data_IF_470698965885
#
_entry.id   IF_470698965885
#
_cell.length_a   1.000
_cell.length_b   1.000
_cell.length_c   1.000
_cell.angle_alpha   90.00
_cell.angle_beta   90.00
_cell.angle_gamma   90.00
#
_symmetry.space_group_name_H-M   'P 1'
#
loop_
_entity.id
_entity.type
_entity.pdbx_description
1 polymer ?
#
# COMPACT_ATOMS: atom_id res chain seq x y z
N UNK A 1 5.45 -45.79 -43.87
CA UNK A 1 4.07 -45.84 -43.45
C UNK A 1 2.84 -46.43 -44.19
N UNK A 2 2.57 -47.10 -44.29
CA UNK A 2 0.93 -47.16 -45.04
C UNK A 2 0.14 -46.60 -44.14
N UNK A 3 -1.12 -46.11 -44.64
CA UNK A 3 -2.71 -45.46 -43.71
C UNK A 3 -2.96 -45.93 -43.02
N UNK A 4 -3.02 -47.33 -42.77
CA UNK A 4 -3.26 -48.27 -41.53
C UNK A 4 -2.32 -48.21 -40.25
N UNK A 5 -1.19 -48.05 -40.90
CA UNK A 5 -0.59 -47.85 -39.77
C UNK A 5 -0.58 -46.05 -39.44
N UNK A 6 -0.77 -45.55 -40.00
CA UNK A 6 -0.99 -44.32 -39.84
C UNK A 6 -2.06 -44.03 -38.91
N UNK A 7 -3.22 -44.47 -39.20
CA UNK A 7 -4.55 -44.64 -38.59
C UNK A 7 -4.19 -45.06 -37.03
N UNK A 8 -3.56 -46.10 -37.06
CA UNK A 8 -3.35 -46.47 -35.43
C UNK A 8 -2.76 -45.61 -34.78
N UNK A 9 -1.31 -44.82 -35.69
CA UNK A 9 -0.53 -43.76 -34.96
C UNK A 9 -1.22 -42.27 -34.04
N UNK A 10 -2.24 -42.11 -35.23
CA UNK A 10 -2.91 -40.72 -35.02
C UNK A 10 -4.07 -40.71 -34.91
N UNK A 11 -4.90 -42.18 -34.30
CA UNK A 11 -6.36 -42.33 -34.40
C UNK A 11 -7.04 -41.04 -35.50
N UNK A 12 -7.01 -41.10 -35.97
CA UNK A 12 -7.42 -40.41 -37.28
C UNK A 12 -8.55 -41.72 -38.43
N UNK A 13 -9.64 -41.02 -39.07
CA UNK A 13 -9.85 -42.18 -40.01
C UNK A 13 -9.01 -42.11 -41.09
N UNK A 14 -8.86 -42.94 -42.37
CA UNK A 14 -8.35 -42.92 -43.75
C UNK A 14 -8.91 -41.94 -44.06
N UNK A 15 -10.53 -41.67 -44.14
CA UNK A 15 -11.17 -40.07 -44.73
C UNK A 15 -10.77 -39.49 -44.38
N UNK A 16 -10.25 -39.35 -43.26
CA UNK A 16 -9.87 -37.80 -42.40
C UNK A 16 -8.30 -37.51 -42.86
N UNK A 17 -7.63 -38.55 -42.82
CA UNK A 17 -6.32 -38.03 -43.88
C UNK A 17 -6.15 -38.26 -45.26
N UNK A 18 -6.69 -38.69 -45.87
CA UNK A 18 -6.88 -38.58 -47.27
C UNK A 18 -7.40 -37.10 -47.35
N UNK A 19 -8.67 -36.83 -46.47
CA UNK A 19 -9.06 -35.25 -46.58
C UNK A 19 -7.95 -33.74 -46.60
N UNK A 20 -7.12 -33.87 -45.71
CA UNK A 20 -6.22 -33.45 -45.11
C UNK A 20 -5.02 -33.16 -46.19
N UNK A 21 -4.68 -34.21 -47.05
CA UNK A 21 -3.95 -34.71 -48.48
C UNK A 21 -4.61 -33.91 -49.18
N UNK A 22 -5.92 -33.85 -49.83
CA UNK A 22 -6.82 -33.20 -50.51
C UNK A 22 -6.90 -31.49 -50.47
N UNK A 23 -6.52 -31.71 -49.30
CA UNK A 23 -6.60 -29.98 -49.09
C UNK A 23 -5.29 -29.19 -48.49
N UNK A 24 -4.19 -30.20 -49.43
CA UNK A 24 -3.07 -29.81 -48.86
C UNK A 24 -2.35 -29.65 -47.71
N UNK A 25 -2.97 -29.91 -46.64
CA UNK A 25 -2.20 -29.75 -45.48
C UNK A 25 -1.20 -30.85 -44.77
N UNK A 26 -1.11 -31.68 -45.47
CA UNK A 26 -0.25 -32.93 -45.54
C UNK A 26 0.66 -33.06 -47.09
N UNK A 27 1.79 -33.58 -47.52
CA UNK A 27 2.19 -33.96 -48.90
C UNK A 27 2.65 -35.55 -48.15
N UNK A 28 1.67 -35.98 -48.99
CA UNK A 28 2.29 -37.40 -49.38
C UNK A 28 3.21 -38.13 -50.50
N UNK A 29 4.51 -38.54 -50.33
CA UNK A 29 5.12 -39.48 -51.37
C UNK A 29 4.24 -40.77 -51.89
N UNK A 30 4.82 -40.98 -53.12
CA UNK A 30 4.40 -42.08 -53.56
C UNK A 30 5.24 -43.35 -53.44
N UNK A 31 5.80 -44.03 -53.27
CA UNK A 31 6.46 -45.20 -53.59
C UNK A 31 6.64 -45.82 -54.91
N UNK A 32 7.87 -45.25 -55.27
CA UNK A 32 8.19 -45.79 -56.56
C UNK A 32 8.31 -47.20 -57.08
N UNK A 33 8.34 -48.44 -56.47
CA UNK A 33 8.10 -50.03 -56.64
C UNK A 33 6.53 -50.25 -57.17
N UNK A 34 5.50 -49.66 -56.02
CA UNK A 34 3.75 -49.73 -56.27
C UNK A 34 3.00 -48.81 -56.08
N UNK A 35 3.51 -47.57 -56.57
CA UNK A 35 2.90 -46.38 -56.26
C UNK A 35 1.54 -45.99 -55.24
N UNK A 36 2.05 -46.96 -53.90
CA UNK A 36 1.07 -46.73 -52.70
C UNK A 36 1.84 -45.50 -51.92
N UNK A 37 1.01 -44.84 -51.66
CA UNK A 37 0.80 -43.66 -50.56
C UNK A 37 1.94 -43.83 -49.19
N UNK A 38 3.20 -43.73 -49.54
CA UNK A 38 4.22 -44.04 -48.22
C UNK A 38 4.25 -42.46 -47.24
N UNK A 39 3.88 -42.56 -46.07
CA UNK A 39 3.70 -41.60 -45.28
C UNK A 39 4.83 -41.71 -44.48
N UNK A 40 5.66 -40.65 -44.04
CA UNK A 40 7.01 -40.34 -43.80
C UNK A 40 6.43 -40.19 -41.69
N UNK A 41 7.69 -39.97 -40.92
CA UNK A 41 7.39 -39.33 -39.47
C UNK A 41 6.80 -38.60 -39.57
N UNK A 42 7.61 -37.17 -40.38
CA UNK A 42 6.80 -36.06 -40.01
C UNK A 42 5.60 -36.08 -40.37
N UNK A 43 4.83 -36.46 -41.37
CA UNK A 43 3.47 -36.64 -41.99
C UNK A 43 2.62 -37.11 -40.73
N UNK A 44 2.95 -37.75 -40.05
CA UNK A 44 2.43 -38.35 -38.51
C UNK A 44 2.80 -37.28 -37.66
N UNK A 45 3.77 -36.65 -37.51
CA UNK A 45 3.78 -35.24 -36.68
C UNK A 45 3.01 -34.06 -37.48
N UNK A 46 2.52 -34.01 -38.22
CA UNK A 46 1.37 -33.06 -39.22
C UNK A 46 0.27 -33.39 -38.59
N UNK A 47 0.07 -35.08 -38.85
CA UNK A 47 -1.30 -34.90 -38.59
C UNK A 47 -1.82 -35.14 -36.95
N UNK A 48 -0.76 -35.43 -36.38
CA UNK A 48 -1.37 -35.33 -34.48
C UNK A 48 -1.21 -33.72 -34.48
N UNK A 49 -0.90 -32.53 -34.82
CA UNK A 49 -0.65 -31.47 -34.88
C UNK A 49 -2.28 -30.91 -35.59
N UNK A 50 -2.65 -31.70 -36.28
CA UNK A 50 -3.48 -30.99 -37.22
C UNK A 50 -4.95 -31.21 -36.21
N UNK A 51 -4.75 -32.58 -35.68
CA UNK A 51 -5.91 -33.41 -34.88
C UNK A 51 -6.14 -32.45 -33.30
N UNK A 52 -4.89 -31.68 -33.07
CA UNK A 52 -4.34 -31.42 -31.97
C UNK A 52 -5.50 -29.74 -32.28
N UNK A 53 -4.97 -28.74 -33.26
CA UNK A 53 -5.35 -27.68 -33.48
C UNK A 53 -7.27 -27.96 -34.02
N UNK A 54 -7.72 -28.95 -34.23
CA UNK A 54 -8.95 -28.81 -34.59
C UNK A 54 -9.74 -29.51 -33.25
N UNK A 55 -8.93 -29.70 -32.30
CA UNK A 55 -9.67 -29.98 -31.13
C UNK A 55 -9.98 -28.63 -30.32
N UNK A 56 -9.43 -27.51 -30.47
CA UNK A 56 -9.18 -26.27 -30.54
C UNK A 56 -10.19 -25.44 -31.43
N UNK A 57 -11.17 -26.31 -32.15
CA UNK A 57 -11.95 -26.24 -32.58
C UNK A 57 -11.50 -24.76 -34.15
N UNK A 58 -10.05 -24.61 -34.25
CA UNK A 58 -9.49 -24.48 -35.33
C UNK A 58 -10.18 -24.74 -36.98
N UNK A 59 -10.47 -23.69 -37.87
CA UNK A 59 -10.80 -24.00 -38.91
C UNK A 59 -9.39 -25.19 -39.93
N UNK A 60 -10.11 -25.18 -40.98
CA UNK A 60 -8.92 -26.09 -42.07
C UNK A 60 -7.97 -25.15 -42.78
N UNK A 61 -8.69 -23.61 -43.20
CA UNK A 61 -7.69 -22.60 -43.55
C UNK A 61 -7.25 -22.52 -42.42
N UNK A 62 -7.41 -22.26 -41.18
CA UNK A 62 -6.55 -21.37 -39.76
C UNK A 62 -5.61 -22.69 -39.55
N UNK A 63 -5.65 -23.53 -40.09
CA UNK A 63 -4.78 -24.69 -39.54
C UNK A 63 -3.63 -24.51 -40.88
N UNK A 64 -4.07 -24.61 -41.93
CA UNK A 64 -3.05 -24.54 -43.16
C UNK A 64 -1.83 -23.00 -42.87
N UNK A 65 -2.67 -22.10 -42.01
CA UNK A 65 -1.68 -21.10 -41.79
C UNK A 65 -0.89 -21.42 -40.94
N UNK A 66 -1.55 -21.79 -39.60
CA UNK A 66 -0.75 -22.21 -38.95
C UNK A 66 0.40 -23.25 -38.78
N UNK A 67 -0.10 -24.31 -39.50
CA UNK A 67 1.19 -25.24 -40.39
C UNK A 67 1.95 -24.37 -40.76
N UNK A 68 2.24 -23.38 -41.36
CA UNK A 68 3.26 -22.38 -42.39
C UNK A 68 4.15 -21.35 -41.07
N UNK A 69 3.69 -21.51 -39.98
CA UNK A 69 4.48 -20.80 -38.90
C UNK A 69 5.65 -21.06 -38.19
N UNK A 70 6.45 -20.13 -37.54
CA UNK A 70 7.67 -20.87 -37.30
C UNK A 70 7.05 -21.26 -35.69
N UNK A 71 7.94 -21.26 -34.65
CA UNK A 71 7.53 -21.93 -33.24
C UNK A 71 7.06 -20.94 -32.42
N UNK A 72 7.35 -19.63 -32.36
CA UNK A 72 7.28 -18.56 -31.84
C UNK A 72 6.39 -17.60 -32.32
N UNK A 73 5.39 -17.78 -34.19
CA UNK A 73 4.18 -17.65 -34.38
C UNK A 73 3.55 -18.44 -34.07
N UNK A 74 3.79 -19.52 -34.49
CA UNK A 74 2.50 -20.42 -33.78
C UNK A 74 2.18 -20.36 -32.34
N UNK A 75 3.09 -19.98 -31.17
CA UNK A 75 2.65 -19.91 -29.39
C UNK A 75 1.96 -18.62 -29.51
N UNK A 76 2.38 -17.72 -30.62
CA UNK A 76 1.55 -16.77 -30.55
C UNK A 76 0.33 -16.63 -30.69
N UNK A 77 -0.25 -17.43 -32.10
CA UNK A 77 -1.67 -17.63 -32.80
C UNK A 77 -2.24 -18.39 -31.40
N UNK A 78 -1.51 -19.17 -31.12
CA UNK A 78 -2.33 -20.27 -30.32
C UNK A 78 -2.95 -19.01 -28.83
N UNK A 79 -1.63 -18.27 -28.30
CA UNK A 79 -2.10 -17.37 -27.01
C UNK A 79 -3.78 -16.67 -27.79
N UNK A 80 -3.12 -16.06 -28.82
CA UNK A 80 -4.88 -15.38 -29.41
C UNK A 80 -5.87 -16.69 -29.14
N UNK A 81 -5.77 -17.76 -29.86
CA UNK A 81 -6.97 -18.68 -29.80
C UNK A 81 -7.26 -18.67 -28.53
N UNK A 82 -6.88 -19.06 -27.24
CA UNK A 82 -6.36 -19.23 -26.16
C UNK A 82 -7.57 -17.96 -25.50
N UNK A 83 -7.20 -16.58 -25.67
CA UNK A 83 -7.93 -15.76 -25.51
C UNK A 83 -9.22 -15.72 -26.09
N UNK A 84 -9.83 -15.95 -27.22
CA UNK A 84 -11.21 -16.00 -27.48
C UNK A 84 -12.08 -17.09 -26.68
N UNK A 85 -11.19 -18.04 -26.99
CA UNK A 85 -11.79 -19.16 -26.18
C UNK A 85 -12.05 -18.60 -24.60
N UNK A 86 -11.69 -18.13 -24.01
CA UNK A 86 -11.60 -17.57 -22.41
C UNK A 86 -12.90 -16.60 -22.39
N UNK A 87 -12.54 -15.95 -23.23
CA UNK A 87 -13.90 -14.65 -23.83
C UNK A 87 -15.22 -15.63 -24.41
N UNK A 88 -15.05 -16.19 -25.11
CA UNK A 88 -16.46 -17.33 -25.56
C UNK A 88 -16.84 -17.56 -24.13
N UNK A 89 -15.66 -18.24 -23.31
CA UNK A 89 -16.52 -19.08 -21.74
C UNK A 89 -16.97 -18.50 -20.96
N UNK A 90 -16.61 -16.63 -20.60
CA UNK A 90 -16.72 -15.65 -19.80
C UNK A 90 -18.99 -15.13 -20.96
N UNK A 91 -18.75 -15.11 -22.07
CA UNK A 91 -19.79 -15.15 -22.79
C UNK A 91 -21.07 -16.04 -22.38
N UNK A 92 -20.43 -17.35 -22.89
CA UNK A 92 -21.59 -18.10 -22.42
C UNK A 92 -21.59 -18.61 -20.50
N UNK A 93 -21.15 -18.11 -20.30
CA UNK A 93 -21.04 -17.78 -18.18
C UNK A 93 -22.26 -16.94 -18.05
N UNK A 94 -21.78 -15.57 -18.76
CA UNK A 94 -23.32 -14.49 -18.42
C UNK A 94 -24.66 -14.87 -19.21
N UNK A 95 -24.82 -15.86 -19.97
CA UNK A 95 -26.04 -16.66 -20.47
C UNK A 95 -26.42 -17.22 -19.67
N UNK A 96 -25.68 -18.46 -19.21
CA UNK A 96 -25.89 -19.17 -18.28
C UNK A 96 -26.88 -18.55 -16.74
N UNK A 97 -26.16 -17.40 -16.45
CA UNK A 97 -26.36 -16.91 -15.35
C UNK A 97 -27.96 -16.10 -15.71
N UNK A 98 -28.08 -15.62 -16.86
CA UNK A 98 -29.52 -14.67 -17.28
C UNK A 98 -30.38 -16.02 -17.39
N UNK A 99 -29.84 -17.34 -18.44
CA UNK A 99 -31.32 -17.95 -18.34
C UNK A 99 -31.45 -18.51 -17.29
N UNK A 100 -30.72 -18.92 -16.03
CA UNK A 100 -31.28 -18.97 -14.69
C UNK A 100 -32.09 -17.95 -13.72
N UNK A 101 -32.04 -16.67 -14.36
CA UNK A 101 -33.11 -15.90 -13.68
C UNK A 101 -34.24 -15.74 -14.47
N UNK A 102 -34.53 -15.86 -16.30
CA UNK A 102 -35.18 -16.23 -16.93
C UNK A 102 -36.04 -17.43 -16.10
N UNK A 103 -35.41 -18.76 -16.11
CA UNK A 103 -36.25 -19.46 -15.08
C UNK A 103 -36.58 -19.62 -14.34
N UNK A 104 -36.28 -18.37 -13.19
CA UNK A 104 -36.59 -18.46 -12.13
C UNK A 104 -38.24 -17.47 -11.98
N UNK A 105 -38.34 -16.58 -13.39
CA UNK A 105 -39.29 -15.70 -13.38
C UNK A 105 -40.34 -15.81 -13.99
N UNK A 106 -39.49 -17.27 -14.89
CA UNK A 106 -41.41 -18.02 -16.30
C UNK A 106 -42.67 -17.72 -15.40
N UNK A 107 -43.25 -17.47 -15.85
CA UNK A 107 -44.90 -16.91 -15.37
C UNK A 107 -44.97 -17.16 -14.06
N UNK A 108 -44.11 -16.07 -13.39
CA UNK A 108 -44.48 -15.05 -12.32
C UNK A 108 -44.51 -13.86 -12.40
N UNK A 109 -44.48 -13.29 -13.34
CA UNK A 109 -44.70 -12.12 -13.92
C UNK A 109 -45.37 -11.99 -15.26
N UNK A 110 -46.27 -10.96 -15.46
CA UNK A 110 -46.80 -10.94 -16.38
C UNK A 110 -45.35 -9.89 -18.01
N UNK A 111 -44.95 -9.10 -16.95
CA UNK A 111 -44.02 -8.55 -18.19
C UNK A 111 -42.56 -9.18 -18.34
N UNK A 112 -42.32 -10.28 -17.60
CA UNK A 112 -41.10 -11.68 -17.75
C UNK A 112 -39.86 -11.16 -18.82
N UNK A 113 -40.99 -11.29 -20.36
CA UNK A 113 -39.82 -11.55 -21.10
C UNK A 113 -39.70 -9.79 -21.57
N UNK A 114 -40.53 -8.65 -21.15
CA UNK A 114 -39.78 -7.00 -21.42
C UNK A 114 -38.76 -7.22 -20.80
N UNK A 115 -38.63 -7.72 -19.62
CA UNK A 115 -37.56 -7.22 -18.62
C UNK A 115 -36.24 -8.02 -18.90
N UNK A 116 -36.59 -9.41 -19.44
CA UNK A 116 -35.53 -10.01 -20.01
C UNK A 116 -34.96 -9.30 -21.38
N UNK A 117 -35.74 -9.21 -22.05
CA UNK A 117 -34.94 -8.21 -23.08
C UNK A 117 -34.33 -6.71 -23.22
N UNK A 118 -34.41 -6.28 -21.86
CA UNK A 118 -33.81 -4.99 -21.41
C UNK A 118 -32.88 -5.46 -20.81
N UNK A 119 -32.86 -6.35 -19.64
CA UNK A 119 -31.10 -7.26 -19.52
C UNK A 119 -30.70 -7.41 -20.13
N UNK A 120 -30.85 -8.21 -21.42
CA UNK A 120 -29.84 -8.38 -22.71
C UNK A 120 -29.34 -7.05 -23.26
N UNK A 121 -30.23 -6.26 -23.33
CA UNK A 121 -29.95 -5.32 -23.83
C UNK A 121 -29.06 -4.67 -23.01
N UNK A 122 -28.76 -4.37 -21.98
CA UNK A 122 -27.98 -3.65 -20.93
C UNK A 122 -26.85 -4.55 -20.75
N UNK A 123 -27.58 -5.79 -20.93
CA UNK A 123 -25.51 -6.65 -20.66
C UNK A 123 -24.86 -6.49 -22.00
N UNK A 124 -25.72 -6.63 -23.00
CA UNK A 124 -24.88 -6.10 -24.39
C UNK A 124 -24.50 -4.94 -24.49
N UNK A 125 -24.58 -3.90 -23.79
CA UNK A 125 -24.85 -2.46 -23.74
C UNK A 125 -22.71 -2.39 -23.94
N UNK A 126 -22.37 -1.52 -24.69
CA UNK A 126 -20.95 -1.87 -24.54
C UNK A 126 -20.58 -0.92 -23.78
N UNK A 127 -21.21 0.36 -22.83
CA UNK A 127 -20.64 0.87 -21.91
C UNK A 127 -21.12 -0.47 -20.31
N UNK A 128 -21.93 -1.29 -20.80
CA UNK A 128 -21.53 -2.36 -19.40
C UNK A 128 -20.38 -3.30 -19.44
N UNK A 129 -20.39 -4.02 -20.83
CA UNK A 129 -19.57 -4.91 -20.97
C UNK A 129 -17.88 -3.99 -20.99
N UNK A 130 -17.56 -2.85 -21.06
CA UNK A 130 -16.38 -1.87 -20.71
C UNK A 130 -16.52 -1.83 -19.01
N UNK A 131 -17.06 -1.20 -18.68
CA UNK A 131 -17.03 -0.78 -17.12
C UNK A 131 -17.26 -2.34 -16.45
N UNK A 132 -17.67 -3.05 -17.02
CA UNK A 132 -17.12 -5.09 -16.31
C UNK A 132 -16.16 -5.04 -16.32
N UNK A 133 -15.86 -5.21 -17.51
CA UNK A 133 -13.92 -5.49 -17.53
C UNK A 133 -12.72 -4.52 -16.64
N UNK A 134 -13.42 -3.51 -16.95
CA UNK A 134 -12.90 -1.85 -15.93
C UNK A 134 -12.82 -2.51 -13.77
N UNK A 135 -14.22 -3.32 -14.05
CA UNK A 135 -14.25 -3.97 -12.98
C UNK A 135 -13.53 -4.59 -12.31
N UNK A 136 -13.28 -6.41 -13.33
CA UNK A 136 -12.74 -6.96 -13.10
C UNK A 136 -10.97 -6.77 -13.13
N UNK A 137 -10.87 -6.00 -13.98
CA UNK A 137 -9.43 -5.39 -13.80
C UNK A 137 -9.03 -4.97 -12.69
N UNK A 138 -9.98 -4.31 -11.78
CA UNK A 138 -9.37 -3.58 -10.65
C UNK A 138 -9.52 -4.58 -9.45
N UNK A 139 -10.55 -5.63 -9.62
CA UNK A 139 -10.66 -6.39 -8.13
C UNK A 139 -8.88 -7.17 -8.65
N UNK A 140 -8.53 -7.31 -10.09
CA UNK A 140 -7.24 -8.38 -10.14
C UNK A 140 -6.65 -8.05 -8.77
N UNK A 141 -5.51 -9.08 -7.60
CA UNK A 141 -4.93 -8.71 -6.92
C UNK A 141 -3.32 -8.22 -7.69
N UNK A 142 -2.69 -6.79 -6.61
CA UNK A 142 -1.85 -6.43 -7.26
C UNK A 142 -0.79 -6.86 -6.33
N UNK A 143 0.70 -7.53 -6.83
CA UNK A 143 1.91 -7.40 -6.08
C UNK A 143 1.97 -6.25 -4.79
N UNK A 144 2.10 -4.80 -5.27
CA UNK A 144 2.31 -4.06 -4.91
C UNK A 144 1.86 -3.65 -3.68
N UNK A 145 0.07 -3.99 -3.90
CA UNK A 145 -0.53 -3.48 -2.67
C UNK A 145 -0.60 -4.96 -1.58
N UNK A 146 -0.43 -6.05 -2.27
CA UNK A 146 -0.39 -7.56 -1.12
C UNK A 146 1.26 -6.65 -0.49
N UNK A 147 2.37 -6.55 -1.45
CA UNK A 147 3.24 -6.37 0.08
C UNK A 147 3.23 -4.76 0.83
N UNK A 148 2.66 -4.02 0.56
CA UNK A 148 1.70 -2.57 1.60
C UNK A 148 1.17 -3.67 2.38
N UNK A 149 0.08 -4.50 2.43
CA UNK A 149 -1.16 -5.10 3.10
C UNK A 149 0.02 -5.93 3.99
N UNK A 150 1.00 -6.71 3.59
CA UNK A 150 2.28 -7.15 4.00
C UNK A 150 3.16 -6.76 5.30
N UNK A 151 3.65 -5.36 4.93
CA UNK A 151 4.38 -4.76 5.57
C UNK A 151 3.74 -4.17 6.98
N UNK A 152 1.88 -3.58 6.66
CA UNK A 152 1.13 -3.34 7.45
C UNK A 152 0.84 -4.15 8.42
N UNK A 153 0.55 -5.53 8.13
CA UNK A 153 0.02 -6.42 9.15
C UNK A 153 1.40 -7.02 9.86
N UNK A 154 2.64 -6.91 9.75
CA UNK A 154 3.59 -7.66 10.07
C UNK A 154 4.22 -6.51 11.69
N UNK A 155 3.48 -5.22 11.59
CA UNK A 155 3.29 -4.63 12.75
C UNK A 155 3.47 -5.10 14.14
N UNK A 156 2.17 -5.97 14.40
CA UNK A 156 2.14 -6.48 15.31
C UNK A 156 3.12 -7.59 16.23
N UNK A 157 3.74 -8.49 14.96
CA UNK A 157 4.66 -9.39 14.71
C UNK A 157 6.13 -8.95 15.55
N UNK A 158 6.63 -7.53 14.68
CA UNK A 158 7.46 -7.30 14.75
C UNK A 158 7.18 -6.49 16.32
N UNK A 159 6.59 -5.92 16.44
CA UNK A 159 6.18 -5.83 18.26
C UNK A 159 6.16 -6.84 19.15
N UNK A 160 5.79 -7.67 18.83
CA UNK A 160 6.18 -9.53 19.81
C UNK A 160 7.27 -9.65 19.91
N UNK A 161 8.02 -9.15 18.78
CA UNK A 161 9.70 -10.00 18.35
C UNK A 161 10.41 -8.90 19.20
N UNK A 162 10.23 -7.55 19.26
CA UNK A 162 11.13 -6.45 19.88
C UNK A 162 10.61 -6.47 21.70
N UNK A 163 9.84 -6.70 21.90
CA UNK A 163 9.23 -6.46 23.40
C UNK A 163 9.65 -7.98 24.02
N UNK A 164 9.52 -9.02 23.39
CA UNK A 164 10.31 -10.55 23.45
C UNK A 164 12.04 -9.85 24.05
N UNK A 165 12.60 -9.68 22.92
CA UNK A 165 14.12 -9.08 23.17
C UNK A 165 14.41 -8.19 24.42
N UNK A 166 13.22 -7.53 24.15
CA UNK A 166 13.44 -6.40 25.28
C UNK A 166 13.45 -6.95 26.94
N UNK A 167 12.80 -7.92 27.24
CA UNK A 167 12.27 -8.81 28.26
C UNK A 167 11.27 -8.42 28.82
N UNK A 168 10.15 -7.52 28.10
CA UNK A 168 9.12 -7.23 28.40
C UNK A 168 7.87 -8.58 28.81
N UNK A 169 7.36 -8.48 29.95
CA UNK A 169 6.67 -9.23 30.01
C UNK A 169 4.86 -9.24 29.74
N UNK A 170 4.75 -7.91 30.02
CA UNK A 170 3.47 -7.36 29.74
C UNK A 170 2.67 -7.82 27.96
N UNK A 171 1.35 -8.17 28.51
CA UNK A 171 0.41 -8.47 27.39
C UNK A 171 0.89 -8.81 26.73
N UNK A 172 2.11 -9.74 26.94
CA UNK A 172 2.64 -10.73 25.77
C UNK A 172 1.80 -11.53 25.00
N UNK A 173 0.43 -12.10 26.07
CA UNK A 173 0.09 -13.40 25.35
C UNK A 173 -1.32 -11.87 24.37
N UNK A 174 -1.85 -11.16 24.97
CA UNK A 174 -2.45 -10.33 23.62
C UNK A 174 -1.87 -10.10 22.10
N UNK A 175 -0.57 -9.58 22.52
CA UNK A 175 0.25 -9.26 21.36
C UNK A 175 0.53 -10.65 20.57
N UNK A 176 0.65 -11.65 21.10
CA UNK A 176 1.27 -13.16 20.38
C UNK A 176 -0.52 -13.72 19.78
N UNK A 177 -1.75 -13.30 20.45
CA UNK A 177 -2.85 -13.46 19.65
C UNK A 177 -3.14 -12.56 18.60
N UNK A 178 -2.66 -11.53 18.36
CA UNK A 178 -2.70 -10.36 17.71
C UNK A 178 -1.79 -10.74 16.43
N UNK A 179 -0.66 -11.02 16.79
CA UNK A 179 0.41 -11.19 15.68
C UNK A 179 0.16 -12.75 15.12
N UNK A 180 -0.78 -13.77 15.66
CA UNK A 180 -1.28 -14.95 14.79
C UNK A 180 -2.53 -14.59 14.05
N UNK A 181 -3.23 -13.55 14.64
CA UNK A 181 -4.44 -12.69 13.38
C UNK A 181 -3.60 -12.21 12.37
N UNK A 182 -2.51 -11.62 12.52
CA UNK A 182 -1.98 -10.25 11.67
C UNK A 182 -1.16 -11.85 10.92
N UNK A 183 -1.01 -13.06 10.93
CA UNK A 183 -0.08 -14.12 10.14
C UNK A 183 -0.82 -15.00 9.73
N UNK A 184 -1.86 -15.20 10.32
CA UNK A 184 -3.20 -15.74 9.09
C UNK A 184 -3.71 -14.48 7.84
N UNK A 185 -4.32 -13.15 8.60
CA UNK A 185 -4.25 -12.43 7.76
C UNK A 185 -3.32 -12.39 5.93
N UNK A 186 -2.44 -12.05 6.81
CA UNK A 186 -0.78 -11.96 5.66
C UNK A 186 -0.99 -13.65 4.68
N UNK A 187 -1.63 -14.57 5.57
CA UNK A 187 -1.18 -15.86 4.85
C UNK A 187 -2.61 -16.25 3.92
N UNK A 188 -3.71 -15.28 4.17
CA UNK A 188 -4.90 -15.26 3.10
C UNK A 188 -5.08 -14.19 2.06
N UNK A 189 -4.36 -13.38 2.27
CA UNK A 189 -3.68 -12.11 1.13
C UNK A 189 -2.63 -13.14 0.27
N UNK A 190 -1.85 -13.13 0.44
CA UNK A 190 -1.05 -14.25 -0.43
C UNK A 190 -1.20 -15.49 -0.46
N UNK A 191 -2.31 -16.10 -0.59
CA UNK A 191 -3.49 -17.29 -0.87
C UNK A 191 -4.04 -16.60 -1.99
N UNK A 192 -4.37 -16.02 -1.68
CA UNK A 192 -5.35 -14.81 -3.00
C UNK A 192 -4.38 -14.74 -4.11
N UNK A 193 -3.79 -13.72 -3.91
CA UNK A 193 -2.61 -13.08 -4.88
C UNK A 193 -2.18 -14.20 -5.72
N UNK A 194 -1.79 -15.60 -5.17
CA UNK A 194 -0.82 -16.64 -5.83
C UNK A 194 -2.31 -17.07 -6.31
N UNK A 195 -3.08 -17.59 -5.79
CA UNK A 195 -4.13 -18.75 -6.48
C UNK A 195 -4.67 -17.58 -8.20
N UNK A 196 -4.92 -16.60 -7.47
CA UNK A 196 -5.48 -15.50 -8.63
C UNK A 196 -4.17 -15.21 -10.15
N UNK A 197 -3.22 -14.87 -9.33
CA UNK A 197 -1.72 -15.06 -10.70
C UNK A 197 -1.81 -15.93 -11.37
N UNK A 198 -1.92 -17.19 -10.77
CA UNK A 198 -2.15 -18.59 -11.77
C UNK A 198 -3.21 -19.10 -12.29
N UNK A 199 -3.91 -18.18 -12.32
CA UNK A 199 -5.77 -18.19 -13.37
C UNK A 199 -5.36 -17.31 -14.16
N UNK A 200 -5.52 -15.99 -14.00
CA UNK A 200 -4.93 -14.82 -14.47
C UNK A 200 -3.37 -14.31 -14.41
N UNK A 201 -3.03 -15.33 -15.12
CA UNK A 201 -1.41 -14.65 -15.51
C UNK A 201 -0.82 -13.65 -15.81
N UNK A 202 -0.90 -12.94 -17.43
CA UNK A 202 -1.27 -12.17 -18.14
C UNK A 202 -1.86 -11.00 -17.71
N UNK A 203 -3.05 -10.75 -17.15
CA UNK A 203 -3.80 -9.68 -16.90
C UNK A 203 -2.78 -9.30 -15.77
N UNK A 204 -2.51 -9.84 -14.81
CA UNK A 204 -1.80 -9.43 -13.32
C UNK A 204 -0.17 -9.17 -13.71
N UNK A 205 0.16 -9.82 -14.59
CA UNK A 205 1.58 -9.43 -14.86
C UNK A 205 1.88 -7.46 -15.68
N UNK A 206 0.43 -7.22 -16.59
CA UNK A 206 0.05 -6.32 -17.13
C UNK A 206 -0.14 -5.47 -15.99
N UNK A 207 -1.09 -5.55 -15.01
CA UNK A 207 -1.42 -4.78 -13.93
C UNK A 207 -0.29 -4.88 -12.89
N UNK A 208 1.05 -5.28 -12.77
CA UNK A 208 2.42 -4.98 -11.86
C UNK A 208 2.69 -4.39 -12.74
N UNK A 209 2.99 -4.50 -13.96
CA UNK A 209 3.77 -3.16 -14.07
C UNK A 209 3.60 -2.25 -14.69
N UNK A 210 2.01 -1.87 -14.49
CA UNK A 210 1.48 -0.43 -14.73
C UNK A 210 1.85 0.03 -13.31
N UNK A 211 1.12 -0.69 -12.54
CA UNK A 211 1.57 -0.11 -10.94
C UNK A 211 3.06 0.05 -10.59
N UNK A 212 4.30 -0.20 -11.47
CA UNK A 212 5.59 -0.09 -10.51
C UNK A 212 5.68 0.82 -10.03
N UNK A 213 5.26 2.11 -10.87
CA UNK A 213 5.45 3.67 -10.32
C UNK A 213 4.99 3.80 -9.03
N UNK A 214 4.11 2.99 -8.26
CA UNK A 214 3.79 3.36 -7.28
C UNK A 214 5.13 3.12 -6.11
N UNK A 215 6.07 2.67 -6.60
CA UNK A 215 7.42 2.45 -5.46
C UNK A 215 8.67 3.89 -5.49
N UNK A 216 8.59 4.37 -6.74
CA UNK A 216 9.42 5.59 -6.39
C UNK A 216 8.34 6.70 -6.62
N UNK A 217 7.06 6.83 -6.34
CA UNK A 217 6.07 7.78 -5.88
C UNK A 217 5.82 7.41 -4.10
N UNK A 218 6.12 6.42 -3.76
CA UNK A 218 6.34 6.35 -2.53
C UNK A 218 7.63 6.93 -1.69
N UNK A 219 8.29 6.62 -2.46
CA UNK A 219 10.04 7.13 -2.00
C UNK A 219 10.16 8.78 -2.13
N UNK A 220 9.42 9.07 -2.94
CA UNK A 220 9.46 10.58 -3.36
C UNK A 220 8.73 11.61 -2.03
N UNK A 221 7.51 10.52 -2.01
CA UNK A 221 6.31 10.98 -1.03
C UNK A 221 7.13 10.84 0.44
N UNK A 222 8.35 9.80 0.79
CA UNK A 222 8.57 9.46 2.18
C UNK A 222 9.59 10.71 2.25
N UNK A 223 10.27 11.24 1.48
CA UNK A 223 11.72 12.06 0.89
C UNK A 223 11.14 13.49 1.45
N UNK A 224 9.87 13.69 0.67
CA UNK A 224 9.18 15.20 0.35
C UNK A 224 8.34 15.05 1.99
N UNK A 225 8.76 14.25 2.67
CA UNK A 225 7.58 14.22 3.45
C UNK A 225 8.48 15.22 5.09
N UNK A 226 9.60 14.25 4.83
CA UNK A 226 11.08 14.81 5.55
C UNK A 226 11.59 15.98 5.65
N UNK A 227 11.81 16.19 4.31
CA UNK A 227 12.48 17.68 3.45
C UNK A 227 11.46 18.84 3.86
N UNK A 228 9.82 18.98 4.00
CA UNK A 228 9.24 19.20 4.58
C UNK A 228 9.21 19.81 6.16
N UNK A 229 9.17 18.93 7.08
CA UNK A 229 9.35 18.63 8.51
C UNK A 229 10.63 19.35 8.89
N UNK A 230 11.75 19.54 8.31
CA UNK A 230 13.13 19.92 8.05
C UNK A 230 12.65 21.80 7.55
N UNK A 231 12.32 21.93 6.73
CA UNK A 231 11.75 23.14 6.11
C UNK A 231 10.69 23.84 7.25
N UNK A 232 9.77 23.06 7.34
CA UNK A 232 9.11 23.89 8.92
C UNK A 232 10.04 24.30 9.77
N UNK A 233 10.55 23.39 10.31
CA UNK A 233 11.92 23.62 11.48
C UNK A 233 12.84 24.66 11.35
N UNK A 234 13.68 24.51 10.05
CA UNK A 234 14.08 25.93 9.83
C UNK A 234 13.29 27.26 9.68
N UNK A 235 11.98 27.09 8.87
CA UNK A 235 11.04 28.30 8.98
C UNK A 235 11.00 28.70 10.61
N UNK A 236 10.61 28.18 11.51
CA UNK A 236 10.66 28.29 12.86
C UNK A 236 11.73 28.88 13.42
N UNK A 237 12.90 28.77 13.21
CA UNK A 237 14.39 29.27 13.76
C UNK A 237 14.43 30.24 13.32
N UNK A 238 14.44 30.16 11.77
CA UNK A 238 15.01 32.12 10.95
C UNK A 238 13.76 32.85 11.61
N UNK A 239 12.42 32.88 11.40
CA UNK A 239 11.55 33.96 11.52
C UNK A 239 10.66 33.75 12.21
N UNK A 240 10.59 32.93 13.48
CA UNK A 240 9.95 32.59 14.45
C UNK A 240 10.14 32.80 16.42
N UNK A 241 11.62 32.59 16.18
CA UNK A 241 12.45 32.42 17.80
C UNK A 241 12.86 33.85 17.57
N UNK A 242 13.11 34.20 18.67
CA UNK A 242 14.16 34.85 19.08
C UNK A 242 15.51 34.46 18.95
N UNK A 243 16.38 35.81 19.07
CA UNK A 243 17.63 35.15 18.57
C UNK A 243 18.97 34.37 20.23
N UNK A 244 17.56 34.45 21.00
CA UNK A 244 18.36 33.84 22.38
C UNK A 244 17.43 32.72 23.02
N UNK A 245 16.81 31.91 22.03
CA UNK A 245 16.30 30.55 21.98
C UNK A 245 16.47 29.37 23.09
N UNK A 246 16.72 28.74 23.65
CA UNK A 246 17.86 27.34 24.01
C UNK A 246 17.03 26.35 23.69
N UNK A 247 15.41 26.25 24.00
CA UNK A 247 15.10 25.10 23.05
C UNK A 247 13.48 25.40 22.83
N UNK A 248 12.93 24.48 22.20
CA UNK A 248 10.99 24.52 21.10
C UNK A 248 10.81 23.29 21.25
N UNK A 249 9.67 23.38 21.20
CA UNK A 249 8.31 21.70 21.39
C UNK A 249 7.22 22.20 20.73
N UNK A 250 6.85 21.65 19.43
CA UNK A 250 6.02 21.42 18.58
C UNK A 250 4.84 20.59 20.07
N UNK A 251 3.82 20.92 19.70
CA UNK A 251 2.51 19.82 19.93
C UNK A 251 2.23 18.77 19.31
N UNK A 252 3.01 17.51 19.72
CA UNK A 252 3.20 16.36 19.12
C UNK A 252 2.18 15.95 18.84
N UNK A 253 0.87 15.80 18.89
CA UNK A 253 -0.45 15.56 18.16
C UNK A 253 -0.24 16.00 16.64
N UNK A 254 0.06 17.56 16.56
CA UNK A 254 0.07 17.96 15.16
C UNK A 254 1.09 18.13 14.08
N UNK A 255 1.76 17.46 14.69
CA UNK A 255 3.39 17.06 14.18
C UNK A 255 2.88 15.60 13.17
N UNK A 256 2.51 14.78 14.12
CA UNK A 256 2.89 13.64 13.32
C UNK A 256 1.43 13.76 12.34
N UNK A 257 0.29 14.49 12.58
CA UNK A 257 -0.59 14.79 11.83
C UNK A 257 -0.06 15.07 10.73
N UNK A 258 0.92 15.85 10.36
CA UNK A 258 1.12 16.98 9.25
C UNK A 258 1.84 16.38 8.40
N UNK A 259 3.13 15.16 8.97
CA UNK A 259 3.45 14.27 7.97
C UNK A 259 2.83 13.38 7.29
N UNK A 260 1.82 12.66 8.01
CA UNK A 260 0.57 11.57 7.76
C UNK A 260 0.21 11.99 6.28
N UNK A 261 -0.54 13.64 6.61
CA UNK A 261 -1.21 13.91 5.64
C UNK A 261 -0.42 15.05 4.33
N UNK A 262 0.80 15.37 4.77
CA UNK A 262 1.90 15.80 3.05
C UNK A 262 2.42 14.80 2.82
N UNK A 263 2.66 13.35 3.28
CA UNK A 263 2.67 11.90 2.71
C UNK A 263 1.17 11.64 1.82
N UNK A 264 0.30 11.95 2.30
CA UNK A 264 -0.78 11.17 1.06
C UNK A 264 -1.41 12.12 0.38
N UNK A 265 -0.94 13.37 0.50
CA UNK A 265 -1.08 14.56 -0.82
C UNK A 265 0.06 14.28 -1.91
N UNK A 266 1.81 14.10 -1.67
CA UNK A 266 2.10 13.38 -2.21
C UNK A 266 2.12 12.57 -3.31
N UNK A 267 1.46 11.22 -2.43
CA UNK A 267 1.22 10.44 -3.15
C UNK A 267 0.36 10.65 -3.79
N UNK A 268 -1.24 11.03 -3.84
CA UNK A 268 -2.02 11.50 -4.53
C UNK A 268 -1.49 12.42 -5.32
N UNK A 269 -0.45 13.33 -5.55
CA UNK A 269 -0.32 14.53 -6.74
C UNK A 269 0.36 13.28 -7.70
N UNK A 270 1.60 12.94 -6.87
CA UNK A 270 2.19 12.08 -8.08
C UNK A 270 1.40 11.12 -8.51
N UNK A 271 0.49 9.88 -7.77
CA UNK A 271 0.23 9.29 -8.65
C UNK A 271 -0.90 9.61 -9.61
N UNK A 272 -1.74 10.70 -9.94
CA UNK A 272 -2.57 11.71 -10.89
C UNK A 272 -1.41 12.08 -11.90
N UNK A 273 -0.37 12.29 -11.49
CA UNK A 273 0.86 12.75 -12.74
C UNK A 273 1.46 11.64 -13.66
N UNK A 274 1.80 10.28 -12.93
CA UNK A 274 1.35 9.12 -13.57
C UNK A 274 0.60 8.62 -14.19
N UNK A 275 -0.59 8.46 -14.30
CA UNK A 275 -2.12 8.63 -14.79
C UNK A 275 -1.93 9.27 -16.21
N UNK A 276 -1.47 10.96 -16.22
CA UNK A 276 -1.16 11.92 -17.24
C UNK A 276 -2.58 12.28 -17.24
N UNK A 277 -3.37 12.64 -16.20
CA UNK A 277 -4.71 13.10 -15.78
C UNK A 277 -4.56 14.11 -15.46
N UNK A 278 -5.62 14.79 -16.63
CA UNK A 278 -5.45 16.48 -16.41
C UNK A 278 -5.89 16.92 -14.77
N UNK A 279 -4.90 17.05 -14.18
CA UNK A 279 -5.14 17.91 -12.82
C UNK A 279 -5.79 19.93 -13.50
N UNK A 280 -6.78 19.69 -13.13
CA UNK A 280 -7.30 21.18 -13.13
C UNK A 280 -6.65 22.16 -12.30
N UNK A 281 -6.07 23.20 -12.38
CA UNK A 281 -5.31 24.33 -11.56
C UNK A 281 -5.29 24.29 -10.24
N UNK A 282 -6.82 24.75 -10.61
CA UNK A 282 -7.94 24.60 -9.13
C UNK A 282 -7.72 23.59 -7.77
N UNK A 283 -7.54 22.86 -8.14
CA UNK A 283 -7.16 21.66 -7.08
C UNK A 283 -5.76 21.65 -6.60
N UNK A 284 -4.61 22.19 -7.64
CA UNK A 284 -3.14 22.86 -6.95
C UNK A 284 -3.27 23.55 -5.94
N UNK A 285 -3.95 24.51 -6.38
CA UNK A 285 -3.77 25.82 -5.71
C UNK A 285 -4.45 25.70 -3.84
N UNK A 286 -5.72 25.06 -4.11
CA UNK A 286 -6.72 24.34 -2.76
C UNK A 286 -5.43 24.18 -1.46
N UNK A 287 -5.06 22.38 -2.51
CA UNK A 287 -3.65 21.48 -1.96
C UNK A 287 -2.90 22.82 -1.48
N UNK A 288 -2.07 23.61 -2.16
CA UNK A 288 -1.07 24.53 -1.68
C UNK A 288 -1.50 25.43 -0.71
N UNK A 289 -2.48 25.94 -0.21
CA UNK A 289 -3.64 26.47 0.18
C UNK A 289 -3.20 25.50 1.75
N UNK A 290 -3.98 24.56 1.23
CA UNK A 290 -3.95 23.47 2.69
C UNK A 290 -2.48 23.24 3.33
N UNK A 291 -1.40 23.05 2.33
CA UNK A 291 -0.13 22.60 3.28
C UNK A 291 0.28 24.05 3.72
N UNK A 292 0.10 25.23 3.24
CA UNK A 292 0.10 26.59 3.96
C UNK A 292 -0.04 26.35 4.98
N UNK A 293 -1.92 26.30 5.72
CA UNK A 293 -2.46 26.39 6.47
C UNK A 293 -2.25 25.60 7.63
N UNK A 294 -1.64 24.36 6.96
CA UNK A 294 -1.04 22.94 8.22
C UNK A 294 0.19 23.65 8.60
N UNK A 295 1.39 24.26 7.78
CA UNK A 295 2.52 24.47 8.15
C UNK A 295 2.10 26.04 8.72
N UNK A 296 1.67 26.78 9.14
CA UNK A 296 1.31 27.66 10.02
C UNK A 296 0.01 27.57 11.15
N UNK A 297 -0.58 26.05 11.17
CA UNK A 297 -1.09 25.33 12.44
C UNK A 297 0.00 24.74 12.68
N UNK A 298 1.00 24.00 12.48
CA UNK A 298 2.76 23.46 13.44
C UNK A 298 3.46 24.37 13.77
N UNK A 299 3.23 25.62 13.14
CA UNK A 299 4.20 26.98 13.74
C UNK A 299 3.43 27.30 14.90
N UNK A 300 2.04 27.36 14.82
CA UNK A 300 1.29 28.04 16.14
C UNK A 300 1.28 27.00 17.06
N UNK A 301 1.47 26.02 17.50
CA UNK A 301 1.83 25.16 18.27
C UNK A 301 3.26 24.98 19.26
N UNK A 302 3.64 25.67 18.69
CA UNK A 302 5.30 25.89 19.25
C UNK A 302 5.45 26.54 20.17
N UNK A 303 5.99 25.69 21.56
CA UNK A 303 6.14 26.38 22.88
C UNK A 303 7.64 26.38 22.66
N UNK A 304 8.33 27.98 22.81
CA UNK A 304 10.14 27.91 22.84
C UNK A 304 10.28 28.77 24.20
N UNK A 305 11.48 27.76 24.75
CA UNK A 305 11.70 28.19 26.20
C UNK A 305 13.71 29.04 25.47
N UNK A 306 13.20 30.43 26.00
CA UNK A 306 14.35 31.75 26.18
C UNK A 306 15.23 31.56 27.32
N UNK A 307 15.95 32.34 27.46
CA UNK A 307 16.80 32.73 28.51
C UNK A 307 16.32 33.10 29.76
N UNK A 308 15.20 34.34 29.84
CA UNK A 308 14.97 34.65 30.50
C UNK A 308 13.10 34.81 30.41
N UNK A 309 12.00 34.16 29.24
CA UNK A 309 10.91 34.04 28.68
C UNK A 309 10.52 32.41 28.46
N UNK A 310 9.03 32.11 28.68
CA UNK A 310 8.75 31.00 27.64
C UNK A 310 7.67 31.95 26.93
N UNK A 311 7.82 31.46 25.33
CA UNK A 311 6.90 32.21 24.43
C UNK A 311 6.21 31.07 23.91
N UNK A 312 4.84 30.89 24.13
CA UNK A 312 3.54 30.41 23.22
C UNK A 312 3.42 31.22 21.72
N UNK A 313 4.18 30.53 20.73
CA UNK A 313 4.12 31.05 19.07
C UNK A 313 2.61 30.48 18.71
N UNK A 314 1.81 31.72 18.59
CA UNK A 314 0.37 31.52 17.49
C UNK A 314 0.61 32.42 16.48
N UNK A 315 0.61 32.11 14.96
CA UNK A 315 0.61 32.58 13.84
C UNK A 315 -0.93 33.64 13.26
N UNK A 316 -2.25 32.53 14.02
CA UNK A 316 -3.65 33.11 13.86
C UNK A 316 -4.32 33.80 15.16
N UNK A 317 -3.47 33.40 16.59
CA UNK A 317 -3.69 34.77 17.28
C UNK A 317 -2.18 35.36 17.71
N UNK A 318 -2.40 36.42 18.08
CA UNK A 318 -1.15 37.08 19.17
C UNK A 318 -0.51 36.27 20.07
N UNK A 319 0.58 35.58 19.86
CA UNK A 319 1.59 35.02 20.47
C UNK A 319 1.39 35.65 22.19
N UNK A 320 1.79 34.81 23.17
CA UNK A 320 2.00 34.98 24.58
C UNK A 320 3.11 34.76 24.92
N UNK A 321 3.91 35.40 25.86
CA UNK A 321 4.90 35.69 26.55
C UNK A 321 4.61 35.47 27.66
N UNK A 322 5.43 34.57 28.96
CA UNK A 322 5.46 34.36 29.93
C UNK A 322 6.65 34.23 30.67
N UNK A 323 6.86 34.88 31.99
CA UNK A 323 7.90 34.93 32.55
C UNK A 323 7.82 33.47 33.11
N UNK A 324 9.15 32.84 33.73
CA UNK A 324 9.09 32.08 34.39
C UNK A 324 8.17 31.65 35.96
N UNK A 325 8.51 33.21 36.64
CA UNK A 325 7.27 33.24 37.49
C UNK A 325 6.15 32.68 37.40
N UNK A 326 5.34 32.61 36.18
CA UNK A 326 4.31 32.70 35.98
C UNK A 326 3.81 30.95 35.70
N UNK A 327 4.84 30.32 36.01
CA UNK A 327 4.46 28.86 36.42
C UNK A 327 4.00 28.66 37.01
N UNK A 328 2.49 28.09 37.09
CA UNK A 328 2.24 27.54 38.44
C UNK A 328 2.63 26.62 39.23
N UNK A 329 2.89 25.41 38.20
CA UNK A 329 3.44 24.14 38.62
C UNK A 329 3.76 23.55 37.54
N UNK A 330 4.73 22.37 38.10
CA UNK A 330 5.39 21.70 37.33
C UNK A 330 5.22 20.13 37.73
N UNK A 331 4.85 19.39 36.37
CA UNK A 331 5.06 17.86 36.80
C UNK A 331 5.83 17.17 35.60
N UNK A 332 6.43 16.51 36.18
CA UNK A 332 7.53 15.70 35.75
C UNK A 332 7.65 13.97 36.01
N UNK A 333 7.41 13.28 34.84
CA UNK A 333 7.65 11.50 34.75
C UNK A 333 7.89 10.86 33.83
N UNK A 334 7.33 9.34 33.78
CA UNK A 334 7.27 8.87 32.72
C UNK A 334 5.54 8.33 32.92
N UNK A 335 5.54 8.22 31.67
CA UNK A 335 4.15 7.62 31.02
C UNK A 335 3.82 6.31 31.67
N UNK A 336 3.11 6.02 32.17
CA UNK A 336 2.31 4.44 32.20
C UNK A 336 1.41 3.53 31.81
N UNK A 337 0.75 4.31 30.57
CA UNK A 337 -0.23 3.81 29.62
C UNK A 337 0.10 2.52 28.16
N UNK A 338 0.09 1.75 28.15
CA UNK A 338 0.29 0.69 27.26
C UNK A 338 -0.45 1.25 25.98
N UNK A 339 -1.88 1.56 26.25
CA UNK A 339 -2.64 2.12 25.17
C UNK A 339 -3.06 3.59 24.66
N UNK A 340 -2.50 4.43 24.35
CA UNK A 340 -3.18 5.85 24.50
C UNK A 340 -2.43 6.64 23.24
N UNK A 341 -3.39 7.74 22.74
CA UNK A 341 -3.24 8.29 21.96
C UNK A 341 -1.94 9.89 22.07
N UNK A 342 -2.21 9.94 22.99
CA UNK A 342 -1.26 10.79 23.76
C UNK A 342 0.45 10.48 24.50
N UNK A 343 1.45 10.66 23.47
CA UNK A 343 2.49 10.20 23.05
C UNK A 343 3.15 10.72 25.47
N UNK A 344 2.81 11.68 25.71
CA UNK A 344 3.76 12.18 27.31
C UNK A 344 3.12 11.08 27.89
N UNK A 345 1.75 10.36 27.47
CA UNK A 345 1.23 9.02 28.49
C UNK A 345 1.84 7.95 28.45
N UNK A 346 2.00 7.61 27.12
CA UNK A 346 2.73 6.45 26.95
C UNK A 346 3.72 5.82 27.65
N UNK A 347 3.84 4.74 27.74
CA UNK A 347 4.37 3.76 29.09
C UNK A 347 6.01 3.84 28.63
N UNK A 348 6.71 4.45 29.49
CA UNK A 348 8.13 4.73 29.36
C UNK A 348 8.55 6.00 28.69
N UNK A 349 7.67 6.53 28.28
CA UNK A 349 8.11 8.31 27.54
C UNK A 349 8.23 9.47 28.84
N UNK A 350 9.59 9.58 28.76
CA UNK A 350 9.54 10.77 29.66
C UNK A 350 8.82 12.31 29.43
N UNK A 351 7.84 12.48 30.38
CA UNK A 351 7.27 13.91 29.94
C UNK A 351 7.67 15.18 31.12
N UNK A 352 8.17 16.43 30.57
CA UNK A 352 8.37 17.31 31.28
C UNK A 352 6.87 18.58 30.86
N UNK A 353 5.68 19.07 32.11
CA UNK A 353 4.60 19.56 31.67
C UNK A 353 4.28 20.51 32.96
N UNK A 354 4.42 21.90 32.46
CA UNK A 354 4.04 23.33 33.06
C UNK A 354 3.04 23.35 33.01
N UNK A 355 1.79 24.32 33.91
CA UNK A 355 1.36 24.59 33.96
C UNK A 355 1.26 26.07 34.25
N UNK A 356 0.75 26.88 32.92
CA UNK A 356 0.56 28.48 32.49
C UNK A 356 -1.49 28.83 33.36
N UNK A 357 -1.28 30.16 32.64
CA UNK A 357 -2.55 30.26 33.06
C UNK A 357 -3.22 30.29 31.99
N UNK A 358 -4.42 29.03 32.30
CA UNK A 358 -5.11 28.57 31.03
C UNK A 358 -4.69 27.90 30.06
N UNK A 359 -3.55 26.89 29.83
CA UNK A 359 -2.32 26.34 28.97
C UNK A 359 -1.27 25.12 29.92
N UNK A 360 -1.40 24.14 29.53
CA UNK A 360 -0.49 23.22 29.90
C UNK A 360 0.31 23.17 28.52
N UNK A 361 1.29 23.24 28.65
CA UNK A 361 2.75 23.01 27.51
C UNK A 361 3.71 21.37 28.11
N UNK A 362 3.86 20.51 27.21
CA UNK A 362 4.33 19.83 27.29
C UNK A 362 5.63 19.77 26.91
N UNK A 363 6.75 19.50 27.41
CA UNK A 363 8.10 19.25 26.60
C UNK A 363 8.33 17.57 26.79
N UNK A 364 9.01 16.34 25.75
CA UNK A 364 9.36 15.19 25.83
C UNK A 364 10.97 15.03 24.93
N UNK A 365 10.68 15.75 23.96
CA UNK A 365 11.73 15.82 22.78
C UNK A 365 12.44 17.40 22.18
N UNK A 366 12.66 18.07 23.15
CA UNK A 366 12.44 19.78 22.30
C UNK A 366 13.36 19.63 21.51
N UNK A 367 13.69 20.35 20.09
CA UNK A 367 14.68 21.13 19.54
C UNK A 367 15.54 22.05 20.54
N UNK A 368 16.70 21.47 20.15
CA UNK A 368 17.95 22.36 21.15
C UNK A 368 18.73 23.57 20.26
N UNK A 369 18.97 24.63 20.39
CA UNK A 369 20.07 25.88 20.12
C UNK A 369 21.79 25.01 20.34
N UNK A 370 21.94 24.29 19.38
CA UNK A 370 23.00 23.77 19.28
C UNK A 370 24.20 25.17 19.75
N UNK A 371 24.39 26.12 19.15
CA UNK A 371 24.78 27.27 19.35
C UNK A 371 24.61 28.03 20.78
N UNK A 372 23.92 27.55 21.51
CA UNK A 372 23.82 28.18 22.92
C UNK A 372 23.81 27.11 24.05
N UNK A 373 23.29 25.81 23.57
CA UNK A 373 23.52 24.84 24.49
C UNK A 373 24.53 23.60 24.31
N UNK A 374 25.32 22.47 24.70
CA UNK A 374 26.14 21.68 24.36
C UNK A 374 25.95 20.88 23.86
N UNK A 375 26.22 20.11 22.89
CA UNK A 375 26.19 18.97 22.48
C UNK A 375 25.67 17.49 22.98
N UNK A 376 24.78 17.98 24.06
CA UNK A 376 24.46 16.92 24.91
C UNK A 376 22.83 17.04 25.32
N UNK A 377 22.53 15.82 24.60
CA UNK A 377 20.88 15.58 24.56
C UNK A 377 19.97 15.31 26.25
N UNK A 378 18.90 16.79 25.93
CA UNK A 378 18.25 16.77 27.42
C UNK A 378 18.75 17.41 28.63
N UNK A 379 19.85 17.81 28.20
CA UNK A 379 20.74 19.15 29.33
C UNK A 379 19.99 20.44 29.49
N UNK A 380 18.97 20.69 28.59
CA UNK A 380 18.16 21.87 28.58
C UNK A 380 17.00 21.73 29.38
N UNK A 381 16.22 20.61 29.26
CA UNK A 381 15.38 20.11 30.43
C UNK A 381 15.71 20.49 31.83
N UNK A 382 17.33 19.90 31.92
CA UNK A 382 18.03 20.08 33.28
C UNK A 382 17.80 21.16 33.97
N UNK A 383 18.42 22.01 32.97
CA UNK A 383 18.69 22.96 33.64
C UNK A 383 17.80 24.10 33.38
N UNK A 384 16.48 23.93 33.07
CA UNK A 384 15.08 24.59 33.21
C UNK A 384 14.36 24.37 33.83
N UNK A 385 14.18 22.77 34.32
CA UNK A 385 13.92 22.23 35.82
C UNK A 385 14.90 23.53 37.07
N UNK A 386 16.15 23.41 37.22
CA UNK A 386 16.45 23.76 38.21
C UNK A 386 16.16 25.67 38.28
N UNK A 387 15.95 26.18 36.98
CA UNK A 387 15.73 27.51 36.68
C UNK A 387 14.30 27.73 37.92
N UNK A 388 13.33 27.03 37.43
CA UNK A 388 11.60 26.91 38.45
C UNK A 388 11.98 26.85 39.28
N UNK A 389 12.99 25.48 39.99
CA UNK A 389 12.43 25.00 41.24
C UNK A 389 13.50 26.08 42.02
N UNK A 390 14.45 27.08 41.53
CA UNK A 390 15.11 27.76 42.64
C UNK A 390 14.35 28.91 42.97
N UNK A 391 12.84 29.30 41.74
CA UNK A 391 11.94 30.01 42.14
C UNK A 391 11.08 30.09 42.90
N UNK A 392 11.06 28.09 43.54
CA UNK A 392 9.92 27.81 44.48
C UNK A 392 8.82 27.71 43.90
N UNK A 393 8.69 27.24 42.44
CA UNK A 393 7.62 26.49 41.92
C UNK A 393 7.17 25.01 42.45
N UNK A 394 5.83 25.42 42.83
CA UNK A 394 6.01 23.77 43.39
C UNK A 394 5.69 22.62 42.03
N UNK A 395 6.32 21.26 42.47
CA UNK A 395 6.53 20.14 41.49
C UNK A 395 5.87 18.76 41.98
N UNK A 396 5.49 18.30 40.89
CA UNK A 396 4.92 16.69 41.19
C UNK A 396 5.44 15.85 40.22
N UNK A 397 5.99 14.82 40.98
CA UNK A 397 7.02 13.93 40.24
C UNK A 397 6.95 12.37 40.58
N UNK A 398 6.98 11.60 39.56
CA UNK A 398 6.70 10.18 39.80
C UNK A 398 7.66 9.55 38.51
N UNK A 399 8.45 8.48 39.38
CA UNK A 399 9.52 7.34 38.93
C UNK A 399 8.71 6.55 38.23
N UNK A 400 7.40 6.12 38.22
CA UNK A 400 6.39 5.10 37.44
C UNK A 400 6.68 5.35 36.20
N UNK A 401 7.08 3.65 35.82
CA UNK A 401 7.21 3.69 34.19
C UNK A 401 8.53 3.80 33.55
N UNK A 402 9.34 4.50 34.43
CA UNK A 402 10.68 4.70 33.90
C UNK A 402 11.57 3.63 33.74
N UNK A 403 11.03 2.23 34.23
CA UNK A 403 11.42 1.27 34.33
C UNK A 403 11.36 0.54 32.62
N UNK A 404 10.53 0.92 32.00
CA UNK A 404 9.87 1.07 30.55
C UNK A 404 10.92 2.27 29.30
N UNK A 405 11.15 2.51 30.41
CA UNK A 405 12.29 3.79 28.75
C UNK A 405 13.04 3.32 28.08
N UNK A 406 12.88 3.67 26.93
CA UNK A 406 13.41 2.71 25.72
C UNK A 406 15.37 3.32 25.86
N UNK A 407 15.22 4.32 26.21
CA UNK A 407 16.15 5.53 25.96
C UNK A 407 17.38 5.02 26.84
N UNK A 408 19.17 4.99 26.03
CA UNK A 408 19.82 5.11 26.82
C UNK A 408 20.28 5.04 28.56
N UNK A 409 20.83 3.90 29.22
CA UNK A 409 20.96 4.12 30.40
C UNK A 409 21.17 5.78 30.84
N UNK A 410 22.05 6.28 30.00
CA UNK A 410 22.86 7.43 30.20
C UNK A 410 21.30 8.79 30.26
N UNK A 411 20.74 8.46 29.65
CA UNK A 411 19.69 9.49 29.47
C UNK A 411 18.47 9.34 30.33
N UNK A 412 18.18 7.84 30.93
CA UNK A 412 17.24 7.86 31.42
C UNK A 412 18.05 8.46 33.26
N UNK A 413 19.01 8.03 33.68
CA UNK A 413 19.79 8.74 34.68
C UNK A 413 19.82 10.33 34.42
N UNK A 414 19.40 10.62 33.34
CA UNK A 414 19.24 12.46 33.49
C UNK A 414 17.86 13.23 33.65
N UNK A 415 16.80 12.04 33.25
CA UNK A 415 15.27 11.98 33.40
C UNK A 415 15.17 12.18 35.01
N UNK A 416 15.31 11.12 35.54
CA UNK A 416 15.79 10.42 37.28
C UNK A 416 16.14 11.76 38.29
N UNK A 417 17.55 12.35 37.16
CA UNK A 417 17.95 13.51 38.24
C UNK A 417 16.59 14.32 38.26
N UNK A 418 15.78 15.15 37.02
CA UNK A 418 15.02 15.85 36.97
C UNK A 418 13.92 15.24 37.87
N UNK A 419 13.48 13.96 37.70
CA UNK A 419 12.00 13.91 38.80
C UNK A 419 12.45 13.69 40.07
N UNK A 420 14.12 13.57 40.58
CA UNK A 420 14.08 13.32 41.88
C UNK A 420 14.56 14.44 42.48
N UNK A 421 14.63 15.63 41.57
CA UNK A 421 15.14 17.15 42.29
C UNK A 421 16.89 16.56 42.47
N UNK A 422 17.73 16.47 42.22
CA UNK A 422 19.11 15.84 42.15
C UNK A 422 20.04 17.02 41.85
#
# INVERSE_FOLDING_TARGET
MQVKDVEKLTGLSTKAIRLYEEKGLIEVARNPLNDYRDYSEENVRQLRLIKLLRYFECSLAEIKELLSFSEEDLRSALHEKKQGINQQAEELADKVDLLTQVIQDLGKKEDWLEEAQESIAFVESGEFQDLKQDLEYALLPSIWMTLLQTLMASGPILWLFTRIQQGRQENLFLLAVVSLLATAWITLIWRDYLVTWWKHRDKIRQKNRSQAWWIPIGLISLVGGITYFVLVGWLTERFFLPSDWLFYEYSTGLGEVAIFFIMAFLIFLLGKLARLVKLSWKYGLGLAGGCILLTALLISTTAAVTKDQIIDINLLAPSKEYLYSDVKSVWTGFGNKLVTVNRAERQGEFSYRIQLDGKKIVFMQPTVNQNLIPDDTYIELEEFDRRLMNLGIPKESSTEGSQYNELDSHYLKRFLRIVENQ
#
